data_IF_429526686901
#
_entry.id   IF_429526686901
#
_cell.length_a   1.000
_cell.length_b   1.000
_cell.length_c   1.000
_cell.angle_alpha   90.00
_cell.angle_beta   90.00
_cell.angle_gamma   90.00
#
_symmetry.space_group_name_H-M   'P 1'
#
loop_
_entity.id
_entity.type
_entity.pdbx_description
1 polymer ?
#
# COMPACT_ATOMS: atom_id res chain seq x y z
N UNK A 1 -2.81 17.53 4.14
CA UNK A 1 -2.19 16.45 4.42
C UNK A 1 -2.17 15.50 5.48
N UNK A 2 -3.27 14.89 5.41
CA UNK A 2 -3.80 13.99 6.74
C UNK A 2 -2.61 12.94 7.11
N UNK A 3 -2.16 12.97 8.28
CA UNK A 3 -1.23 11.87 8.41
C UNK A 3 -1.56 10.45 8.31
N UNK A 4 -3.17 10.22 8.39
CA UNK A 4 -3.38 8.83 8.51
C UNK A 4 -4.24 8.35 7.11
N UNK A 5 -4.08 9.56 5.69
CA UNK A 5 -4.34 9.18 5.02
C UNK A 5 -3.55 10.03 3.79
N UNK A 6 -2.44 9.41 3.36
CA UNK A 6 -1.43 10.77 2.55
C UNK A 6 -1.25 9.83 0.93
N UNK A 7 -1.87 10.83 0.27
CA UNK A 7 -1.51 10.76 -1.31
C UNK A 7 -0.36 10.96 -1.87
N UNK A 8 -0.05 9.83 -2.94
CA UNK A 8 1.02 9.34 -3.78
C UNK A 8 0.92 10.26 -4.88
N UNK A 9 1.36 11.05 -5.30
CA UNK A 9 1.12 11.81 -6.94
C UNK A 9 2.20 11.22 -8.02
N UNK A 10 1.02 9.57 -7.83
CA UNK A 10 1.63 8.81 -9.23
C UNK A 10 0.15 9.99 -10.49
N UNK A 11 0.84 9.59 -11.99
CA UNK A 11 -0.08 10.50 -12.20
C UNK A 11 -1.24 9.46 -13.37
N UNK A 12 -1.89 9.08 -12.52
CA UNK A 12 -3.24 8.28 -13.02
C UNK A 12 -4.40 8.98 -12.78
N UNK A 13 -6.00 8.63 -13.95
CA UNK A 13 -7.07 9.02 -13.11
C UNK A 13 -7.49 9.33 -11.56
N UNK A 14 -7.27 7.70 -11.08
CA UNK A 14 -7.77 7.38 -9.81
C UNK A 14 -6.38 8.02 -9.00
N UNK A 15 -6.25 8.40 -7.42
CA UNK A 15 -6.32 8.45 -6.80
C UNK A 15 -4.87 7.08 -5.86
N UNK A 16 -4.26 7.56 -5.21
CA UNK A 16 -3.36 6.45 -4.70
C UNK A 16 -3.13 7.01 -3.16
N UNK A 17 -3.48 6.62 -2.58
CA UNK A 17 -3.25 6.47 -0.93
C UNK A 17 -2.44 5.66 -0.10
N UNK A 18 -1.57 6.00 0.43
CA UNK A 18 -1.43 5.00 1.97
C UNK A 18 -1.83 5.64 3.11
N UNK A 19 -2.10 4.67 4.07
CA UNK A 19 -2.66 4.45 5.70
C UNK A 19 -1.79 3.58 6.65
N UNK A 20 -2.47 4.11 7.60
CA UNK A 20 -1.99 2.79 8.54
C UNK A 20 -3.26 1.94 9.01
N UNK A 21 -3.20 0.75 9.20
CA UNK A 21 -5.07 -0.20 9.22
C UNK A 21 -5.50 0.33 10.38
N UNK A 22 -6.78 0.39 9.70
CA UNK A 22 -7.71 0.99 10.06
C UNK A 22 -8.26 0.28 11.60
N UNK A 23 -8.21 0.82 12.70
CA UNK A 23 -8.57 0.48 14.12
C UNK A 23 -7.81 0.10 14.90
N UNK A 24 -6.35 -0.44 13.87
CA UNK A 24 -4.70 -0.88 14.60
C UNK A 24 -4.45 -0.08 15.35
N UNK A 25 -3.38 -0.09 16.02
CA UNK A 25 -2.61 0.74 17.10
C UNK A 25 -1.85 2.24 16.41
N UNK A 26 -2.06 1.95 14.87
CA UNK A 26 -1.56 3.35 14.65
C UNK A 26 -3.14 3.94 13.93
N UNK A 27 -4.29 3.72 14.42
CA UNK A 27 -5.40 4.52 13.98
C UNK A 27 -6.31 4.64 15.80
N UNK A 28 -5.73 5.42 16.55
CA UNK A 28 -6.37 5.53 17.73
C UNK A 28 -7.45 5.83 18.44
N UNK A 29 -7.81 6.98 17.00
CA UNK A 29 -9.03 7.61 17.05
C UNK A 29 -10.25 6.95 16.44
N UNK A 30 -9.75 5.99 15.43
CA UNK A 30 -10.59 4.70 14.94
C UNK A 30 -11.45 5.89 13.38
N UNK A 31 -10.52 6.85 12.96
CA UNK A 31 -10.98 7.41 11.67
C UNK A 31 -10.78 6.97 10.41
N UNK A 32 -9.67 6.34 10.47
CA UNK A 32 -8.97 5.43 8.78
C UNK A 32 -10.35 4.98 8.31
N UNK A 33 -11.29 4.34 8.50
CA UNK A 33 -12.17 4.52 7.38
C UNK A 33 -13.20 4.96 7.10
N UNK A 34 -13.29 6.14 7.84
CA UNK A 34 -14.02 7.28 7.44
C UNK A 34 -13.47 7.63 6.62
N UNK A 35 -12.26 8.14 6.48
CA UNK A 35 -11.33 8.94 5.78
C UNK A 35 -11.13 8.54 4.59
N UNK A 36 -11.45 6.64 4.14
CA UNK A 36 -11.67 6.27 3.01
C UNK A 36 -12.94 6.34 2.58
N UNK A 37 -14.22 6.38 3.46
CA UNK A 37 -14.87 6.56 2.61
C UNK A 37 -15.04 8.33 1.76
N UNK A 38 -14.70 9.22 2.88
CA UNK A 38 -14.26 10.45 2.22
C UNK A 38 -13.76 10.87 1.20
N UNK A 39 -12.44 9.96 0.92
CA UNK A 39 -11.88 9.83 0.27
C UNK A 39 -12.18 9.46 -1.28
N UNK A 40 -13.56 8.62 -1.29
CA UNK A 40 -13.74 7.69 -2.16
C UNK A 40 -12.95 6.43 -2.50
N UNK A 41 -12.48 5.73 -1.62
CA UNK A 41 -11.58 4.71 -1.65
C UNK A 41 -12.21 3.77 -1.96
N UNK A 42 -12.20 2.95 -3.53
CA UNK A 42 -12.92 2.21 -4.30
C UNK A 42 -12.04 0.37 -3.92
N UNK A 43 -10.77 0.46 -3.62
CA UNK A 43 -9.87 -0.24 -3.73
C UNK A 43 -8.89 -0.18 -2.59
N UNK A 44 -9.10 -1.53 -1.59
CA UNK A 44 -7.94 -1.79 -0.49
C UNK A 44 -7.16 -2.50 -0.77
N UNK A 45 -5.85 -2.53 -1.18
CA UNK A 45 -4.17 -3.16 -1.07
C UNK A 45 -4.40 -3.75 0.32
N UNK A 46 -4.44 -4.94 1.15
CA UNK A 46 -4.35 -5.06 2.60
C UNK A 46 -2.60 -5.87 2.50
N UNK A 47 -1.79 -5.74 3.13
CA UNK A 47 -0.50 -5.71 2.78
C UNK A 47 -0.28 -6.92 3.90
N UNK A 48 -1.08 -7.15 5.17
CA UNK A 48 -1.39 -7.89 6.45
C UNK A 48 -2.28 -8.84 5.88
N UNK A 49 -2.05 -10.27 6.87
CA UNK A 49 -2.72 -11.49 6.74
C UNK A 49 -4.09 -10.84 7.18
N UNK A 50 -5.03 -11.48 6.84
CA UNK A 50 -6.57 -11.72 7.83
C UNK A 50 -6.12 -11.85 9.23
N UNK A 51 -4.98 -13.00 9.73
CA UNK A 51 -5.18 -13.06 11.03
C UNK A 51 -4.65 -11.67 11.39
N UNK A 52 -3.65 -11.20 11.06
CA UNK A 52 -2.62 -10.29 11.49
C UNK A 52 -3.64 -9.31 11.78
N UNK A 53 -4.36 -8.86 10.82
CA UNK A 53 -5.22 -7.49 10.74
C UNK A 53 -6.47 -8.36 12.03
N UNK A 54 -7.10 -9.29 12.26
CA UNK A 54 -8.04 -9.00 13.48
C UNK A 54 -6.72 -9.48 14.83
N UNK A 55 -5.67 -10.03 14.96
CA UNK A 55 -5.18 -10.07 16.24
C UNK A 55 -4.48 -8.29 16.55
N UNK A 56 -4.50 -7.24 15.64
CA UNK A 56 -4.35 -6.41 16.12
C UNK A 56 -5.24 -5.11 16.09
N UNK A 57 -6.20 -5.38 15.14
CA UNK A 57 -7.28 -4.52 14.95
C UNK A 57 -8.95 -4.49 15.65
N UNK A 58 -8.61 -6.07 16.31
CA UNK A 58 -9.77 -6.70 16.89
C UNK A 58 -10.94 -7.01 15.47
N UNK A 59 -10.88 -6.78 14.43
CA UNK A 59 -11.95 -6.75 13.52
C UNK A 59 -11.87 -7.90 12.34
N UNK A 60 -12.50 -7.73 11.44
CA UNK A 60 -12.31 -8.57 10.42
C UNK A 60 -12.60 -7.43 9.30
N UNK A 61 -11.44 -7.22 8.72
CA UNK A 61 -11.54 -5.82 7.75
C UNK A 61 -11.67 -6.06 6.66
N UNK A 62 -11.53 -7.55 6.25
CA UNK A 62 -11.99 -8.11 4.69
C UNK A 62 -13.32 -7.49 4.33
N UNK A 63 -13.98 -8.03 5.84
CA UNK A 63 -15.63 -8.22 5.57
C UNK A 63 -16.11 -6.67 5.93
N UNK A 64 -15.17 -5.85 6.63
CA UNK A 64 -15.99 -4.17 6.56
C UNK A 64 -15.48 -3.58 5.42
N UNK A 65 -14.49 -4.21 4.49
CA UNK A 65 -14.42 -3.41 3.37
C UNK A 65 -15.12 -3.77 2.24
N UNK A 66 -15.70 -5.02 2.62
CA UNK A 66 -16.95 -5.80 1.50
C UNK A 66 -18.37 -5.01 1.76
N UNK A 67 -18.53 -4.73 3.15
CA UNK A 67 -19.77 -3.91 3.70
C UNK A 67 -19.59 -2.57 3.12
N UNK A 68 -18.60 -1.80 3.00
CA UNK A 68 -18.54 -0.45 2.31
C UNK A 68 -18.41 -0.63 0.60
N UNK A 69 -18.63 -1.87 0.21
CA UNK A 69 -18.49 -1.83 -1.03
C UNK A 69 -17.10 -1.63 -2.06
N UNK A 70 -15.87 -1.78 -0.95
CA UNK A 70 -14.84 -1.70 -1.19
C UNK A 70 -14.23 -3.08 -1.95
N UNK A 71 -13.70 -3.17 -3.42
CA UNK A 71 -12.96 -3.75 -3.51
C UNK A 71 -11.43 -4.29 -2.72
N UNK A 72 -10.75 -5.59 -2.32
CA UNK A 72 -9.73 -5.76 -1.91
C UNK A 72 -8.98 -6.21 -2.29
N UNK A 73 -7.79 -6.31 -2.49
CA UNK A 73 -6.53 -6.97 -2.81
C UNK A 73 -5.49 -7.01 -1.51
N UNK A 74 -5.61 -8.36 -1.72
CA UNK A 74 -4.81 -9.32 -0.76
C UNK A 74 -3.62 -9.95 -0.94
N UNK A 75 -2.50 -9.08 -0.54
CA UNK A 75 -1.44 -9.35 -0.66
C UNK A 75 -0.65 -9.34 0.50
N UNK A 76 -0.49 -10.36 1.00
CA UNK A 76 0.36 -10.63 2.99
C UNK A 76 1.62 -10.46 2.61
N UNK A 77 2.45 -9.79 4.22
CA UNK A 77 3.74 -9.55 3.80
C UNK A 77 3.71 -9.68 4.97
N UNK A 78 4.54 -10.72 5.81
CA UNK A 78 4.48 -10.94 6.68
C UNK A 78 5.90 -9.34 6.84
N UNK A 79 5.34 -9.10 8.38
CA UNK A 79 5.66 -7.59 9.33
C UNK A 79 7.88 -7.68 9.14
N UNK A 80 7.92 -6.61 8.53
CA UNK A 80 9.68 -6.58 8.67
C UNK A 80 10.28 -7.57 7.37
N UNK A 81 9.71 -8.18 6.81
CA UNK A 81 9.76 -8.43 5.93
C UNK A 81 9.29 -8.51 4.60
N UNK A 82 9.53 -9.29 2.92
CA UNK A 82 9.42 -9.32 1.87
C UNK A 82 8.43 -10.19 1.31
N UNK A 83 7.78 -9.64 0.31
CA UNK A 83 7.01 -10.80 -0.05
C UNK A 83 7.92 -11.69 -1.35
N UNK A 84 6.93 -12.44 -1.84
CA UNK A 84 7.30 -13.29 -3.30
C UNK A 84 7.57 -12.16 -3.81
N UNK A 85 8.32 -12.52 -5.45
CA UNK A 85 8.30 -11.26 -6.31
C UNK A 85 6.77 -11.92 -7.26
N UNK A 86 6.81 -12.91 -7.34
CA UNK A 86 5.82 -13.42 -8.47
C UNK A 86 4.48 -13.13 -7.97
N UNK A 87 4.17 -12.81 -6.27
CA UNK A 87 3.02 -12.04 -5.45
C UNK A 87 3.05 -10.73 -5.65
N UNK A 88 4.02 -10.71 -5.92
CA UNK A 88 4.49 -8.83 -5.63
C UNK A 88 4.01 -8.07 -7.12
N UNK A 89 4.45 -8.71 -8.23
CA UNK A 89 4.63 -8.51 -9.85
C UNK A 89 2.49 -7.86 -10.04
N UNK A 90 2.47 -9.11 -9.75
CA UNK A 90 0.58 -8.89 -10.36
C UNK A 90 -0.54 -8.11 -9.26
N UNK A 91 0.23 -8.02 -8.36
CA UNK A 91 -0.17 -6.90 -7.49
C UNK A 91 -0.38 -5.60 -7.52
N UNK A 92 1.16 -5.20 -7.94
CA UNK A 92 1.62 -3.86 -8.59
C UNK A 92 0.64 -3.60 -9.94
N UNK A 93 0.49 -4.52 -10.89
CA UNK A 93 0.03 -4.56 -11.78
C UNK A 93 -1.62 -4.47 -11.70
N UNK A 94 -2.17 -5.01 -10.72
CA UNK A 94 -3.64 -4.50 -10.36
C UNK A 94 -3.70 -3.67 -9.65
N UNK A 95 -3.53 -2.71 -9.05
CA UNK A 95 -3.08 -1.27 -8.54
C UNK A 95 -3.13 -0.46 -9.95
N UNK A 96 -1.98 -0.56 -10.50
CA UNK A 96 -1.48 0.57 -11.87
C UNK A 96 -3.38 0.26 -12.63
N UNK A 97 -3.88 -0.89 -12.86
CA UNK A 97 -5.16 -1.45 -13.69
C UNK A 97 -6.45 -0.01 -13.26
N UNK A 98 -6.61 -0.21 -12.10
CA UNK A 98 -7.61 0.01 -10.99
C UNK A 98 -7.22 1.71 -11.12
N UNK A 99 -6.29 2.16 -10.86
CA UNK A 99 -6.22 3.45 -10.68
C UNK A 99 -5.84 4.27 -12.27
N UNK A 100 -5.63 3.52 -13.18
CA UNK A 100 -5.92 3.73 -14.61
C UNK A 100 -7.27 3.82 -15.11
N UNK A 101 -8.30 3.10 -14.37
CA UNK A 101 -9.76 3.01 -15.00
C UNK A 101 -10.41 4.26 -13.55
N UNK A 102 -9.43 5.05 -13.11
CA UNK A 102 -9.99 6.46 -12.52
C UNK A 102 -10.37 5.49 -10.98
N UNK A 103 -10.26 4.36 -10.36
CA UNK A 103 -10.95 4.31 -8.96
C UNK A 103 -9.72 4.70 -7.96
N UNK A 104 -10.10 5.16 -6.96
CA UNK A 104 -9.26 5.51 -6.01
C UNK A 104 -8.51 4.17 -5.34
N UNK A 105 -7.60 3.58 -5.18
CA UNK A 105 -6.88 2.63 -4.19
C UNK A 105 -6.06 3.37 -2.78
N UNK A 106 -6.30 2.70 -1.51
CA UNK A 106 -5.26 2.85 -1.00
C UNK A 106 -4.66 1.76 -0.27
N UNK A 107 -3.59 1.67 -0.10
CA UNK A 107 -2.10 0.76 0.60
C UNK A 107 -1.95 0.63 1.38
N UNK A 108 -2.26 -0.48 2.74
CA UNK A 108 -1.81 -0.28 4.03
C UNK A 108 -1.34 -1.64 4.87
N UNK A 109 -0.38 -1.77 5.77
CA UNK A 109 -0.06 -2.55 5.84
C UNK A 109 -0.56 -2.36 7.64
N UNK A 110 0.21 -2.44 9.13
CA UNK A 110 0.32 -2.58 10.38
C UNK A 110 0.31 -0.53 10.55
N UNK A 111 1.47 0.30 10.32
CA UNK A 111 1.98 1.44 10.61
C UNK A 111 1.28 2.16 9.11
N UNK A 112 1.96 1.41 7.91
CA UNK A 112 1.60 2.14 6.82
C UNK A 112 2.77 2.60 6.36
N UNK A 113 3.81 2.17 6.86
CA UNK A 113 5.31 2.58 7.03
C UNK A 113 6.52 1.73 5.56
N UNK A 114 6.55 0.78 6.45
CA UNK A 114 7.47 -0.24 6.00
C UNK A 114 7.54 -1.35 4.97
N UNK A 115 6.06 -2.05 5.33
CA UNK A 115 5.58 -2.92 4.14
C UNK A 115 4.88 -2.26 2.70
N UNK A 116 4.33 -0.90 3.53
CA UNK A 116 3.43 0.22 2.80
C UNK A 116 4.96 0.49 1.67
N UNK A 117 5.51 1.15 2.16
CA UNK A 117 6.64 1.82 1.64
C UNK A 117 7.29 1.40 0.78
N UNK A 118 7.42 -0.30 1.02
CA UNK A 118 7.78 -1.04 -0.24
C UNK A 118 7.38 -1.19 -1.30
N UNK A 119 5.82 -1.34 -1.09
CA UNK A 119 5.12 -1.69 -1.98
C UNK A 119 5.00 -0.11 -2.87
N UNK A 120 5.17 0.81 -2.48
CA UNK A 120 4.69 2.27 -3.21
C UNK A 120 6.39 2.29 -3.82
N UNK A 121 7.62 2.16 -3.57
CA UNK A 121 8.90 2.22 -4.08
C UNK A 121 8.87 1.16 -5.23
N UNK A 122 8.05 0.30 -5.13
CA UNK A 122 8.12 -0.64 -6.09
C UNK A 122 7.26 -0.31 -7.38
N UNK A 123 5.96 0.38 -6.98
CA UNK A 123 5.47 1.12 -7.68
C UNK A 123 5.94 2.18 -8.31
N UNK A 124 6.97 2.81 -7.90
CA UNK A 124 7.67 4.41 -8.39
C UNK A 124 8.21 3.43 -9.15
N UNK A 125 9.36 2.67 -9.25
CA UNK A 125 10.05 1.81 -10.10
C UNK A 125 9.23 1.60 -11.55
N UNK A 126 7.77 0.78 -10.82
CA UNK A 126 7.49 0.12 -12.58
C UNK A 126 6.59 1.47 -13.28
N UNK A 127 6.16 2.16 -12.52
CA UNK A 127 5.41 3.61 -13.08
C UNK A 127 5.69 4.83 -13.57
N UNK A 128 6.96 5.35 -13.09
CA UNK A 128 7.73 6.70 -12.96
C UNK A 128 8.87 6.24 -13.47
N UNK A 129 9.35 4.51 -13.58
CA UNK A 129 10.63 4.58 -13.93
C UNK A 129 11.81 4.78 -13.16
N UNK A 130 12.00 5.21 -11.91
CA UNK A 130 13.00 5.55 -11.15
C UNK A 130 13.75 4.50 -10.96
N UNK A 131 14.60 3.97 -10.44
CA UNK A 131 15.72 3.20 -9.99
C UNK A 131 16.00 2.95 -8.82
N UNK A 132 15.88 2.30 -7.85
CA UNK A 132 15.26 1.48 -6.68
C UNK A 132 15.79 2.53 -5.82
N UNK A 133 16.92 3.13 -5.62
CA UNK A 133 17.32 3.89 -4.35
C UNK A 133 16.69 5.30 -4.81
N UNK A 134 16.38 6.15 -6.08
CA UNK A 134 15.70 6.64 -6.06
C UNK A 134 14.33 6.98 -5.68
N UNK A 135 13.27 5.49 -6.11
CA UNK A 135 12.53 5.35 -5.95
C UNK A 135 12.02 5.16 -3.99
N UNK A 136 12.85 4.83 -3.62
CA UNK A 136 12.77 5.05 -2.17
C UNK A 136 12.66 6.04 -1.59
N UNK A 137 13.99 7.04 -1.95
CA UNK A 137 13.78 8.50 -1.72
C UNK A 137 12.80 9.61 -2.42
N UNK A 138 12.24 8.67 -3.27
CA UNK A 138 10.84 9.66 -3.80
C UNK A 138 9.46 9.09 -2.38
N UNK A 139 9.43 7.75 -2.40
CA UNK A 139 8.97 7.51 -1.30
C UNK A 139 8.68 7.64 -0.24
N UNK A 140 9.47 8.44 0.63
CA UNK A 140 10.46 8.59 1.90
C UNK A 140 9.86 10.05 1.74
N UNK A 141 9.87 11.15 0.65
CA UNK A 141 9.01 12.71 0.80
C UNK A 141 7.53 11.99 1.57
N UNK A 142 6.73 11.20 1.37
CA UNK A 142 4.97 11.22 1.81
C UNK A 142 5.11 10.73 2.52
N UNK A 143 5.97 9.49 2.97
CA UNK A 143 5.89 8.40 3.61
C UNK A 143 7.44 8.20 4.95
N UNK A 144 7.28 9.07 5.38
CA UNK A 144 8.75 9.48 6.55
C UNK A 144 9.15 7.85 6.89
N UNK A 145 10.09 7.73 6.53
CA UNK A 145 11.17 6.10 7.04
C UNK A 145 10.48 5.14 6.38
N UNK A 146 9.95 5.04 5.41
CA UNK A 146 9.50 4.19 4.58
C UNK A 146 10.42 3.23 3.93
N UNK A 147 10.26 2.07 3.51
CA UNK A 147 11.25 0.75 3.70
C UNK A 147 12.46 0.98 4.81
N UNK A 148 11.63 0.28 5.71
CA UNK A 148 12.22 0.50 7.71
C UNK A 148 13.54 -0.61 7.69
N UNK A 149 13.80 -1.74 7.00
CA UNK A 149 14.91 -2.35 7.25
C UNK A 149 15.74 -2.41 5.75
N UNK A 150 17.11 -3.40 6.23
CA UNK A 150 18.00 -3.32 5.20
C UNK A 150 17.50 -4.28 3.83
N UNK A 151 16.96 -5.42 4.34
CA UNK A 151 16.02 -6.19 3.89
C UNK A 151 14.97 -5.79 2.43
N UNK A 152 14.29 -5.22 3.15
CA UNK A 152 12.92 -3.96 2.74
C UNK A 152 14.31 -3.36 1.49
N UNK A 153 14.96 -2.64 2.07
CA UNK A 153 15.78 -1.43 0.95
C UNK A 153 16.13 -2.49 -0.04
N UNK A 154 17.29 -3.67 0.04
CA UNK A 154 17.65 -4.53 -1.17
C UNK A 154 16.80 -4.94 -1.82
N UNK A 155 15.55 -5.78 -0.99
CA UNK A 155 14.24 -6.27 -2.58
C UNK A 155 13.77 -4.86 -3.54
N UNK A 156 13.45 -3.87 -2.66
CA UNK A 156 13.27 -2.84 -3.77
C UNK A 156 13.84 -2.36 -4.94
N UNK A 157 15.63 -2.60 -4.97
CA UNK A 157 16.21 -2.10 -5.80
C UNK A 157 16.88 -3.47 -6.48
N UNK A 158 16.54 -4.78 -6.30
CA UNK A 158 16.89 -5.80 -6.99
C UNK A 158 16.03 -6.48 -7.41
N UNK A 159 14.71 -6.18 -7.41
CA UNK A 159 13.10 -6.57 -7.94
C UNK A 159 12.96 -6.26 -9.85
N UNK A 160 13.19 -7.36 -10.09
CA UNK A 160 13.02 -6.91 -11.99
C UNK A 160 12.27 -6.85 -11.89
N UNK A 161 11.98 -5.86 -12.80
CA UNK A 161 10.82 -5.52 -13.52
C UNK A 161 10.64 -6.17 -14.61
N UNK A 162 9.61 -6.55 -15.16
CA UNK A 162 9.59 -7.17 -16.60
C UNK A 162 9.66 -5.76 -17.33
N UNK A 163 10.33 -5.97 -18.64
CA UNK A 163 10.55 -4.83 -19.36
C UNK A 163 9.19 -5.23 -20.51
N UNK A 164 8.38 -4.12 -20.49
CA UNK A 164 6.97 -4.61 -21.77
C UNK A 164 7.79 -4.24 -23.18
N UNK A 165 7.70 -5.48 -23.64
CA UNK A 165 8.27 -5.43 -25.17
C UNK A 165 7.25 -4.94 -26.20
#
# INVERSE_FOLDING_TARGET
MNEYLTRLPFDFPGQVYRSPMPFGAFDPQQVVLELYRQAGVEVVVMLVSDAEAREKSGRDLRRLYAEQGMQVISLPIPDFDIPEAEALLPGLEQVKVQAQAGHNVVVHCNAGIGRTGLFMACMARQVCGLPGEQAIAWVQLYIPHAVENELQYTFVQDLALSTAV
#
